data_IF_203169821230
#
_entry.id   IF_203169821230
#
_cell.length_a   1.000
_cell.length_b   1.000
_cell.length_c   1.000
_cell.angle_alpha   90.00
_cell.angle_beta   90.00
_cell.angle_gamma   90.00
#
_symmetry.space_group_name_H-M   'P 1'
#
loop_
_entity.id
_entity.type
_entity.pdbx_description
1 polymer ?
#
# COMPACT_ATOMS: atom_id res chain seq x y z
N UNK A 1 -10.43 -13.63 16.30
CA UNK A 1 -9.22 -14.44 16.15
C UNK A 1 -7.84 -13.28 16.26
N UNK A 2 -6.85 -13.47 16.71
CA UNK A 2 -5.71 -13.14 17.10
C UNK A 2 -4.44 -13.50 16.90
N UNK A 3 -3.69 -12.47 16.35
CA UNK A 3 -2.28 -13.14 15.24
C UNK A 3 -1.41 -12.85 16.58
N UNK A 4 -0.67 -13.38 17.16
CA UNK A 4 0.64 -13.05 17.66
C UNK A 4 2.02 -13.37 17.09
N UNK A 5 2.30 -12.30 17.04
CA UNK A 5 3.57 -11.67 16.18
C UNK A 5 4.71 -11.96 17.48
N UNK A 6 5.78 -12.91 17.05
CA UNK A 6 6.97 -12.19 17.87
C UNK A 6 7.93 -11.57 17.25
N UNK A 7 8.47 -10.62 17.60
CA UNK A 7 10.05 -10.05 16.98
C UNK A 7 10.83 -10.46 17.73
N UNK A 8 11.67 -11.47 17.40
CA UNK A 8 13.13 -11.72 18.30
C UNK A 8 14.18 -10.72 17.35
N UNK A 9 14.55 -9.72 18.30
CA UNK A 9 16.23 -8.92 17.97
C UNK A 9 17.02 -9.76 17.90
N UNK A 10 18.01 -9.97 17.26
CA UNK A 10 19.19 -10.83 17.15
C UNK A 10 20.47 -10.17 15.99
N UNK A 11 21.76 -10.37 17.18
CA UNK A 11 22.36 -9.06 16.69
C UNK A 11 22.80 -9.85 15.43
N UNK A 12 23.77 -8.97 14.71
CA UNK A 12 23.76 -8.99 13.43
C UNK A 12 24.75 -9.90 12.73
N UNK A 13 25.90 -10.12 13.66
CA UNK A 13 26.46 -11.12 13.52
C UNK A 13 26.32 -12.28 13.64
N UNK A 14 24.95 -12.99 13.85
CA UNK A 14 24.15 -14.37 14.14
C UNK A 14 23.40 -14.16 12.63
N UNK A 15 23.03 -12.89 12.30
CA UNK A 15 21.83 -13.50 11.41
C UNK A 15 22.72 -13.14 10.25
N UNK A 16 24.37 -12.47 9.64
CA UNK A 16 25.18 -12.56 8.78
C UNK A 16 25.15 -14.03 8.45
N UNK A 17 25.92 -14.87 8.61
CA UNK A 17 25.97 -16.36 8.50
C UNK A 17 24.60 -16.98 8.15
N UNK A 18 23.66 -16.78 8.84
CA UNK A 18 22.28 -17.23 8.32
C UNK A 18 21.81 -16.54 6.93
N UNK A 19 21.56 -15.56 6.76
CA UNK A 19 21.22 -15.04 5.68
C UNK A 19 22.29 -15.32 4.56
N UNK A 20 23.79 -15.53 4.79
CA UNK A 20 24.44 -16.10 3.51
C UNK A 20 24.41 -17.86 3.13
N UNK A 21 24.02 -18.38 3.90
CA UNK A 21 23.31 -19.29 3.74
C UNK A 21 22.31 -19.43 3.08
N UNK A 22 21.11 -19.02 3.62
CA UNK A 22 19.69 -18.84 3.02
C UNK A 22 20.27 -18.07 1.15
N UNK A 23 21.57 -17.41 0.80
CA UNK A 23 21.82 -17.17 -0.72
C UNK A 23 22.70 -18.36 -1.45
N UNK A 24 22.84 -19.18 -0.01
CA UNK A 24 23.57 -20.34 -1.21
C UNK A 24 22.41 -21.50 -1.39
N UNK A 25 21.53 -21.59 -0.92
CA UNK A 25 20.31 -22.33 -1.03
C UNK A 25 19.62 -22.08 -2.34
N UNK A 26 19.62 -20.48 -2.96
CA UNK A 26 18.90 -19.91 -3.88
C UNK A 26 19.25 -21.15 -5.26
N UNK A 27 19.79 -22.19 -5.63
CA UNK A 27 20.33 -22.46 -6.26
C UNK A 27 19.73 -23.99 -6.66
N UNK A 28 18.50 -23.98 -5.37
CA UNK A 28 17.10 -25.15 -5.80
C UNK A 28 15.92 -24.28 -6.16
N UNK A 29 15.05 -24.89 -7.02
CA UNK A 29 13.92 -24.35 -7.21
C UNK A 29 12.92 -24.81 -6.21
N UNK A 30 13.15 -23.84 -5.49
CA UNK A 30 12.06 -23.48 -3.91
C UNK A 30 12.07 -22.23 -3.55
N UNK A 31 10.52 -21.92 -4.15
CA UNK A 31 9.88 -20.50 -4.18
C UNK A 31 10.21 -19.94 -3.12
N UNK A 32 11.29 -18.68 -3.21
CA UNK A 32 11.02 -17.08 -2.84
C UNK A 32 9.72 -16.56 -1.96
N UNK A 33 9.28 -17.38 -1.50
CA UNK A 33 7.80 -16.64 -1.13
C UNK A 33 8.27 -15.65 -0.63
N UNK A 34 7.95 -14.47 -1.55
CA UNK A 34 8.41 -12.91 -1.51
C UNK A 34 6.85 -13.18 -0.42
N UNK A 35 7.44 -12.45 1.00
CA UNK A 35 5.97 -11.91 2.03
C UNK A 35 5.39 -10.65 1.65
N UNK A 36 4.64 -11.59 0.92
CA UNK A 36 3.17 -10.59 0.18
C UNK A 36 2.53 -9.96 1.58
N UNK A 37 2.68 -8.72 1.72
CA UNK A 37 2.49 -8.23 3.11
C UNK A 37 0.55 -8.35 1.95
N UNK A 38 -0.45 -9.15 2.85
CA UNK A 38 -1.47 -9.21 2.62
C UNK A 38 -2.34 -8.06 3.16
N UNK A 39 -2.40 -7.05 1.99
CA UNK A 39 -3.76 -5.88 2.17
C UNK A 39 -4.77 -6.44 2.27
N UNK A 40 -5.08 -5.78 3.82
CA UNK A 40 -6.42 -5.76 3.48
C UNK A 40 -7.10 -5.42 3.25
N UNK A 41 -8.48 -5.94 2.74
CA UNK A 41 -9.78 -5.01 2.20
C UNK A 41 -10.12 -3.86 3.20
N UNK A 42 -9.80 -3.26 4.12
CA UNK A 42 -9.68 -2.76 5.07
C UNK A 42 -8.95 -1.51 4.71
N UNK A 43 -7.72 -1.92 4.19
CA UNK A 43 -6.40 -0.82 3.84
C UNK A 43 -6.49 -0.51 2.48
N UNK A 44 -7.05 -1.46 1.51
CA UNK A 44 -7.64 -0.77 0.33
C UNK A 44 -9.13 0.30 0.04
N UNK A 45 -10.06 0.13 1.04
CA UNK A 45 -10.95 1.02 1.28
C UNK A 45 -10.09 2.17 1.65
N UNK A 46 -9.60 2.46 2.47
CA UNK A 46 -9.02 3.31 3.47
C UNK A 46 -7.67 3.70 2.25
N UNK A 47 -7.16 3.80 1.39
CA UNK A 47 -6.39 4.45 0.53
C UNK A 47 -6.93 5.13 -0.59
N UNK A 48 -8.72 3.70 -1.34
CA UNK A 48 -9.37 4.55 -1.96
C UNK A 48 -10.08 6.17 -1.14
N UNK A 49 -10.48 6.13 -0.46
CA UNK A 49 -11.39 7.64 -0.02
C UNK A 49 -10.13 8.27 0.73
N UNK A 50 -8.90 7.67 1.24
CA UNK A 50 -7.69 8.93 1.26
C UNK A 50 -7.28 9.13 -0.18
N UNK A 51 -7.20 8.79 -1.60
CA UNK A 51 -7.01 9.34 -2.68
C UNK A 51 -7.91 10.09 -2.80
N UNK A 52 -9.35 10.15 -2.87
CA UNK A 52 -10.65 10.76 -3.02
C UNK A 52 -10.01 12.19 -2.77
N UNK A 53 -10.30 11.72 -1.27
CA UNK A 53 -9.95 12.90 -0.44
C UNK A 53 -9.10 13.97 -0.90
N UNK A 54 -7.81 13.76 -1.17
CA UNK A 54 -6.25 14.63 -1.69
C UNK A 54 -6.40 14.95 -2.63
N UNK A 55 -7.76 14.43 -3.64
CA UNK A 55 -8.27 15.09 -4.85
C UNK A 55 -9.08 15.76 -4.81
N UNK A 56 -10.22 15.98 -4.10
CA UNK A 56 -11.38 16.74 -3.58
C UNK A 56 -11.15 17.90 -2.40
N UNK A 57 -10.16 18.05 -1.76
CA UNK A 57 -9.37 18.64 -1.03
C UNK A 57 -9.44 19.90 -2.02
N UNK A 58 -8.50 19.99 -2.65
CA UNK A 58 -8.31 21.11 -3.84
C UNK A 58 -9.33 22.07 -4.03
N UNK A 59 -10.35 21.05 -4.63
CA UNK A 59 -11.77 21.71 -4.49
C UNK A 59 -12.81 22.14 -3.43
N UNK A 60 -12.63 22.05 -2.49
CA UNK A 60 -13.02 22.82 -1.43
C UNK A 60 -12.69 24.01 -1.34
N UNK A 61 -13.51 25.44 -1.50
CA UNK A 61 -13.04 26.57 -0.89
C UNK A 61 -13.38 26.46 0.36
N UNK A 62 -12.50 27.52 1.08
CA UNK A 62 -12.82 27.66 3.21
C UNK A 62 -14.07 28.18 2.96
N UNK A 63 -15.15 28.61 1.95
CA UNK A 63 -15.85 29.20 2.70
C UNK A 63 -17.36 28.44 2.64
N UNK A 64 -17.27 27.04 2.20
CA UNK A 64 -17.99 26.05 2.02
C UNK A 64 -17.17 25.21 2.11
N UNK A 65 -17.94 23.92 2.67
CA UNK A 65 -17.68 22.33 2.62
C UNK A 65 -18.19 21.14 1.66
N UNK A 66 -18.47 22.33 0.78
CA UNK A 66 -19.45 21.57 -0.17
C UNK A 66 -18.08 21.38 -1.44
N UNK A 67 -18.46 20.00 -1.98
CA UNK A 67 -17.21 19.29 -2.94
C UNK A 67 -18.32 19.34 -4.03
N UNK A 68 -17.73 20.04 -4.89
CA UNK A 68 -18.33 19.52 -7.24
C UNK A 68 -19.00 18.34 -7.33
N UNK A 69 -20.08 17.94 -7.14
CA UNK A 69 -20.51 16.81 -8.05
C UNK A 69 -19.48 16.59 -9.29
N UNK A 70 -18.98 17.45 -9.71
CA UNK A 70 -18.53 17.58 -10.92
C UNK A 70 -16.63 16.96 -10.69
N UNK A 71 -16.50 17.46 -10.05
CA UNK A 71 -15.16 17.27 -9.40
C UNK A 71 -15.04 15.85 -8.58
N UNK A 72 -16.09 15.68 -8.28
CA UNK A 72 -16.43 13.92 -7.89
C UNK A 72 -16.24 13.17 -9.01
N UNK A 73 -17.04 13.02 -9.85
CA UNK A 73 -17.03 12.40 -11.37
C UNK A 73 -15.82 12.14 -12.17
N UNK A 74 -15.00 13.49 -12.54
CA UNK A 74 -14.23 13.55 -13.19
C UNK A 74 -12.68 12.91 -12.73
N UNK A 75 -12.64 12.80 -10.79
CA UNK A 75 -11.94 11.97 -9.88
C UNK A 75 -12.07 10.39 -10.35
N UNK A 76 -13.76 9.49 -10.18
CA UNK A 76 -14.03 8.48 -10.30
C UNK A 76 -13.39 7.97 -11.81
N UNK A 77 -13.87 8.98 -12.64
CA UNK A 77 -13.11 8.66 -14.13
C UNK A 77 -12.15 8.05 -14.52
N UNK A 78 -11.72 8.94 -14.17
CA UNK A 78 -9.42 8.91 -13.76
C UNK A 78 -9.04 7.69 -12.71
N UNK A 79 -9.65 7.66 -11.56
CA UNK A 79 -9.57 6.41 -10.75
C UNK A 79 -10.17 4.82 -11.51
N UNK A 80 -10.93 5.08 -11.95
CA UNK A 80 -11.56 3.73 -12.56
C UNK A 80 -10.15 3.32 -13.78
N UNK A 81 -10.07 4.10 -14.64
CA UNK A 81 -9.25 3.92 -15.94
C UNK A 81 -7.71 3.53 -15.18
N UNK A 82 -7.22 4.14 -14.14
CA UNK A 82 -5.95 3.77 -13.43
C UNK A 82 -6.11 2.39 -12.91
N UNK A 83 -7.34 2.22 -12.07
CA UNK A 83 -7.81 0.66 -11.90
C UNK A 83 -7.56 -0.28 -12.81
N UNK A 84 -8.04 0.07 -13.99
CA UNK A 84 -7.75 -0.81 -15.09
C UNK A 84 -6.76 -1.99 -15.44
N UNK A 85 -5.94 -0.29 -15.42
CA UNK A 85 -4.46 -0.39 -15.90
C UNK A 85 -3.44 -0.52 -14.80
N UNK A 86 -3.26 -0.42 -14.05
CA UNK A 86 -2.34 -0.88 -12.78
C UNK A 86 -3.26 -1.33 -11.49
N UNK A 87 -4.00 -2.17 -10.96
CA UNK A 87 -4.50 -2.39 -10.01
C UNK A 87 -3.67 -2.41 -9.02
N UNK A 88 -2.34 -2.62 -8.63
CA UNK A 88 -1.44 -2.74 -7.54
C UNK A 88 -0.99 -1.44 -7.31
N UNK A 89 -1.48 -0.04 -8.27
CA UNK A 89 -1.13 1.33 -7.81
C UNK A 89 -2.13 1.69 -6.15
N UNK A 90 -3.04 0.68 -5.96
CA UNK A 90 -3.40 0.92 -4.43
C UNK A 90 -2.80 0.08 -3.91
N UNK A 91 -1.84 -0.53 -4.14
CA UNK A 91 -1.09 -1.34 -2.88
C UNK A 91 -0.04 -0.62 -2.61
N UNK A 92 0.49 0.36 -3.01
CA UNK A 92 1.74 1.49 -3.12
C UNK A 92 1.38 2.54 -2.08
N UNK A 93 2.21 3.00 -1.10
CA UNK A 93 2.01 3.75 -0.24
C UNK A 93 2.17 5.41 -1.32
N UNK A 94 1.08 6.00 -1.19
CA UNK A 94 0.83 7.28 -1.71
C UNK A 94 1.98 8.20 -0.73
N UNK A 95 3.16 8.40 -1.77
CA UNK A 95 4.67 9.11 -1.00
C UNK A 95 4.04 10.85 -0.52
N UNK A 96 2.67 10.77 -0.90
CA UNK A 96 2.34 12.59 -0.50
C UNK A 96 1.76 12.07 1.18
N UNK A 97 1.20 10.69 1.26
CA UNK A 97 0.61 10.43 2.79
C UNK A 97 1.61 10.55 3.88
N UNK A 98 2.69 10.81 3.92
CA UNK A 98 4.26 10.88 5.07
C UNK A 98 4.42 12.20 5.23
N UNK A 99 3.26 13.20 5.91
CA UNK A 99 3.84 14.73 5.86
C UNK A 99 3.28 14.68 7.01
#
# INVERSE_FOLDING_TARGET
MTATLGISLEPIATVAPQLEALEAEKGAPGQLVRQTRQITTKVLAQRIIGNAFNFLASFASSDQDAVPLKAFRDWWSKFERKVDMDPSFLEREDPSASG
#
